data_IF_630784845541
#
_entry.id   IF_630784845541
#
_cell.length_a   1.000
_cell.length_b   1.000
_cell.length_c   1.000
_cell.angle_alpha   90.00
_cell.angle_beta   90.00
_cell.angle_gamma   90.00
#
_symmetry.space_group_name_H-M   'P 1'
#
loop_
_entity.id
_entity.type
_entity.pdbx_description
1 polymer ?
#
# COMPACT_ATOMS: atom_id res chain seq x y z
N UNK A 1 -4.12 19.30 1.50
CA UNK A 1 -3.09 18.40 1.30
C UNK A 1 -4.33 17.02 2.43
N UNK A 2 -3.42 15.89 1.48
CA UNK A 2 -4.04 14.65 1.65
C UNK A 2 -3.04 13.99 2.75
N UNK A 3 -4.76 13.77 3.76
CA UNK A 3 -4.39 13.25 5.14
C UNK A 3 -4.84 11.89 4.91
N UNK A 4 -3.85 11.06 5.17
CA UNK A 4 -3.82 9.18 5.07
C UNK A 4 -5.07 8.83 6.01
N UNK A 5 -4.90 9.45 7.53
CA UNK A 5 -5.98 9.05 8.16
C UNK A 5 -7.63 9.47 7.71
N UNK A 6 -7.82 10.42 6.85
CA UNK A 6 -8.80 10.73 6.26
C UNK A 6 -9.03 9.66 4.92
N UNK A 7 -8.34 9.67 4.71
CA UNK A 7 -8.28 8.60 3.07
C UNK A 7 -8.72 7.26 3.38
N UNK A 8 -8.29 6.64 4.68
CA UNK A 8 -8.25 5.13 5.31
C UNK A 8 -10.15 5.11 5.60
N UNK A 9 -11.03 6.47 6.45
CA UNK A 9 -12.43 6.35 6.31
C UNK A 9 -12.91 6.77 5.36
N UNK A 10 -12.42 7.43 4.39
CA UNK A 10 -13.41 6.99 2.97
C UNK A 10 -13.35 5.93 2.38
N UNK A 11 -12.05 5.00 2.38
CA UNK A 11 -11.88 4.35 1.44
C UNK A 11 -12.80 3.23 2.27
N UNK A 12 -12.85 3.03 3.39
CA UNK A 12 -13.78 2.28 4.32
C UNK A 12 -15.07 2.25 4.44
N UNK A 13 -15.44 3.48 4.50
CA UNK A 13 -17.29 3.79 4.34
C UNK A 13 -17.25 3.63 2.61
N UNK A 14 -16.12 3.80 1.81
CA UNK A 14 -16.65 3.49 0.01
C UNK A 14 -16.72 2.15 -0.11
N UNK A 15 -15.94 1.11 0.95
CA UNK A 15 -16.10 -0.71 0.50
C UNK A 15 -17.39 -0.81 0.93
N UNK A 16 -17.64 -0.41 2.24
CA UNK A 16 -19.11 -0.61 3.10
C UNK A 16 -20.38 -0.30 2.12
N UNK A 17 -20.70 0.53 1.44
CA UNK A 17 -21.23 1.23 0.35
C UNK A 17 -21.34 0.19 -0.89
N UNK A 18 -20.20 -0.19 -1.34
CA UNK A 18 -19.93 -1.40 -2.11
C UNK A 18 -20.70 -3.13 -2.05
N UNK A 19 -20.78 -2.90 -0.47
CA UNK A 19 -21.12 -4.18 -0.19
C UNK A 19 -19.46 -5.14 -0.26
N UNK A 20 -18.68 -4.70 0.29
CA UNK A 20 -17.74 -5.66 0.12
C UNK A 20 -17.35 -6.15 2.06
N UNK A 21 -16.63 -6.93 1.93
CA UNK A 21 -16.36 -7.51 3.46
C UNK A 21 -15.51 -6.30 4.15
N UNK A 22 -15.75 -5.82 4.72
CA UNK A 22 -14.66 -4.81 5.45
C UNK A 22 -14.03 -5.23 6.72
N UNK A 23 -14.04 -6.40 7.75
CA UNK A 23 -13.29 -6.96 8.55
C UNK A 23 -11.47 -7.13 7.98
N UNK A 24 -11.00 -6.63 8.94
CA UNK A 24 -9.23 -7.09 9.06
C UNK A 24 -8.96 -8.01 8.29
N UNK A 25 -9.48 -9.22 8.57
CA UNK A 25 -8.86 -10.42 7.89
C UNK A 25 -9.46 -10.48 6.50
N UNK A 26 -10.67 -10.34 6.11
CA UNK A 26 -10.88 -10.49 4.59
C UNK A 26 -10.27 -9.20 3.90
N UNK A 27 -9.75 -7.88 4.53
CA UNK A 27 -9.61 -6.71 3.99
C UNK A 27 -7.72 -7.56 3.94
N UNK A 28 -7.13 -7.92 4.68
CA UNK A 28 -5.96 -8.46 4.10
C UNK A 28 -5.47 -9.31 3.13
N UNK A 29 -6.45 -10.58 3.40
CA UNK A 29 -6.49 -11.37 2.39
C UNK A 29 -7.08 -10.70 0.80
N UNK A 30 -7.65 -9.43 0.72
CA UNK A 30 -7.18 -9.22 -0.66
C UNK A 30 -6.63 -8.21 -0.76
N UNK A 31 -6.06 -7.58 -0.24
CA UNK A 31 -4.69 -6.92 -0.33
C UNK A 31 -4.02 -7.81 -0.48
N UNK A 32 -3.32 -9.03 -0.17
CA UNK A 32 -2.58 -10.16 -0.48
C UNK A 32 -3.09 -10.52 -1.96
N UNK A 33 -4.01 -10.34 -2.59
CA UNK A 33 -4.13 -10.64 -4.01
C UNK A 33 -4.02 -9.62 -4.69
N UNK A 34 -4.21 -8.07 -4.06
CA UNK A 34 -3.84 -7.04 -5.17
C UNK A 34 -2.10 -7.08 -5.15
N UNK A 35 -1.53 -7.55 -4.14
CA UNK A 35 0.22 -7.86 -4.79
C UNK A 35 0.53 -8.54 -5.25
N UNK A 36 0.06 -9.74 -5.74
CA UNK A 36 -0.03 -10.81 -6.55
C UNK A 36 -0.41 -10.02 -8.54
N UNK A 37 -1.46 -9.08 -7.94
CA UNK A 37 -1.87 -8.73 -9.69
C UNK A 37 -0.78 -7.55 -9.54
N UNK A 38 -0.25 -6.95 -8.75
CA UNK A 38 1.24 -5.59 -8.82
C UNK A 38 2.24 -6.25 -9.50
N UNK A 39 2.47 -7.60 -9.24
CA UNK A 39 3.80 -8.47 -9.16
C UNK A 39 4.38 -9.12 -10.97
N UNK A 40 2.45 -9.01 -11.33
CA UNK A 40 2.09 -9.53 -12.52
C UNK A 40 2.13 -8.35 -13.50
N UNK A 41 1.32 -6.87 -13.01
CA UNK A 41 1.60 -5.97 -13.56
C UNK A 41 3.12 -5.44 -14.24
N UNK A 42 3.76 -5.43 -13.18
CA UNK A 42 5.32 -5.15 -13.01
C UNK A 42 6.08 -6.23 -14.14
N UNK A 43 5.83 -7.55 -14.24
CA UNK A 43 6.06 -8.49 -15.11
C UNK A 43 6.14 -8.06 -16.36
N UNK A 44 5.11 -7.85 -16.78
CA UNK A 44 4.06 -7.39 -18.16
C UNK A 44 4.60 -5.65 -18.47
N UNK A 45 5.30 -5.62 -17.47
CA UNK A 45 5.71 -3.62 -18.10
C UNK A 45 6.98 -3.83 -18.19
N UNK A 46 8.00 -5.12 -17.70
CA UNK A 46 9.23 -5.23 -17.84
C UNK A 46 9.65 -6.02 -19.13
N UNK A 47 8.49 -6.78 -19.99
CA UNK A 47 8.37 -7.56 -21.31
C UNK A 47 7.69 -6.28 -22.17
N UNK A 48 7.50 -5.33 -21.61
CA UNK A 48 6.48 -4.78 -23.05
C UNK A 48 7.52 -3.54 -23.99
N UNK A 49 7.03 -3.40 -25.20
CA UNK A 49 7.90 -3.02 -26.23
C UNK A 49 7.21 -1.23 -25.83
N UNK A 50 8.09 -0.64 -26.46
CA UNK A 50 7.96 1.20 -26.12
C UNK A 50 6.85 1.72 -26.29
N UNK A 51 5.78 1.07 -26.96
CA UNK A 51 4.87 2.05 -27.60
C UNK A 51 3.65 1.46 -26.62
N UNK A 52 3.87 0.66 -25.21
CA UNK A 52 2.72 0.50 -24.34
C UNK A 52 3.07 0.77 -22.81
N UNK A 53 4.24 1.14 -23.03
CA UNK A 53 5.17 1.71 -22.00
C UNK A 53 4.47 2.65 -20.68
N UNK A 54 4.14 3.34 -21.36
CA UNK A 54 3.14 4.45 -20.63
C UNK A 54 2.01 3.97 -19.86
N UNK A 55 1.10 2.80 -20.81
CA UNK A 55 0.13 1.94 -19.76
C UNK A 55 0.27 1.50 -18.97
N UNK A 56 1.43 0.35 -19.15
CA UNK A 56 1.59 -0.33 -18.11
C UNK A 56 2.22 0.44 -16.71
N UNK A 57 2.71 1.49 -17.00
CA UNK A 57 3.14 2.00 -15.59
C UNK A 57 2.24 2.34 -15.27
N UNK A 58 0.96 2.93 -15.89
CA UNK A 58 -0.16 3.34 -15.36
C UNK A 58 -1.24 2.45 -14.38
N UNK A 59 -0.73 1.22 -15.04
CA UNK A 59 -1.63 -0.13 -14.70
C UNK A 59 -0.59 -0.46 -13.26
N UNK A 60 0.24 -0.29 -13.21
CA UNK A 60 1.10 -0.62 -12.53
C UNK A 60 0.98 0.27 -11.02
N UNK A 61 0.82 1.40 -11.24
CA UNK A 61 0.49 2.48 -10.62
C UNK A 61 -1.10 2.27 -9.67
N UNK A 62 -1.79 2.49 -10.50
CA UNK A 62 -3.36 1.91 -10.19
C UNK A 62 -3.16 0.58 -9.09
N UNK A 63 -2.30 -0.52 -9.11
CA UNK A 63 -2.14 -1.80 -8.59
C UNK A 63 -1.07 -1.89 -6.95
N UNK A 64 -0.60 -0.50 -7.34
CA UNK A 64 -0.03 -0.33 -5.94
C UNK A 64 -0.45 0.81 -5.12
N UNK A 65 -1.63 1.39 -5.97
CA UNK A 65 -2.74 2.00 -4.83
C UNK A 65 -3.85 1.45 -4.66
N UNK A 66 -4.05 0.44 -5.03
CA UNK A 66 -4.87 -0.74 -4.75
C UNK A 66 -4.64 -1.15 -3.33
N UNK A 67 -3.19 -1.83 -3.21
CA UNK A 67 -2.71 -2.31 -2.23
C UNK A 67 -2.69 -1.15 -0.90
N UNK A 68 -2.22 0.00 -0.82
CA UNK A 68 -2.20 1.19 -0.13
C UNK A 68 -3.99 1.38 0.28
N UNK A 69 -4.76 1.39 -0.36
CA UNK A 69 -6.22 1.76 -0.36
C UNK A 69 -6.63 0.63 0.69
N UNK A 70 -6.49 -0.65 0.21
CA UNK A 70 -6.42 -1.76 1.14
C UNK A 70 -6.08 -2.03 2.72
N UNK A 71 -4.94 -1.73 2.55
CA UNK A 71 -4.11 -1.47 3.92
C UNK A 71 -4.65 -0.37 4.91
N UNK A 72 -5.09 0.94 4.07
CA UNK A 72 -5.56 2.36 4.71
C UNK A 72 -7.12 1.29 5.25
N UNK A 73 -7.74 0.67 4.52
CA UNK A 73 -9.29 0.34 4.54
C UNK A 73 -9.16 -0.37 6.15
N UNK A 74 -8.66 -1.55 5.94
CA UNK A 74 -8.29 -2.42 7.17
C UNK A 74 -7.59 -1.73 8.65
N UNK A 75 -7.06 -0.68 8.45
CA UNK A 75 -6.58 0.79 9.58
C UNK A 75 -7.64 1.09 9.90
N UNK A 76 -8.66 1.56 9.41
CA UNK A 76 -9.86 2.08 9.36
C UNK A 76 -11.08 1.35 10.38
N UNK A 77 -10.65 0.49 9.90
CA UNK A 77 -11.62 -0.68 10.49
C UNK A 77 -10.98 -1.23 11.83
N UNK A 78 -9.93 -1.43 12.21
CA UNK A 78 -9.51 -1.82 13.67
C UNK A 78 -9.29 -0.58 14.32
N UNK A 79 -9.39 0.61 13.84
CA UNK A 79 -9.46 2.03 14.73
C UNK A 79 -8.28 2.79 14.91
N UNK A 80 -7.05 1.95 14.11
CA UNK A 80 -5.85 2.63 14.52
C UNK A 80 -5.40 3.87 13.20
N UNK A 81 -5.09 5.06 14.40
CA UNK A 81 -4.31 6.30 13.39
C UNK A 81 -3.05 6.02 12.81
N UNK A 82 -2.96 5.14 11.10
CA UNK A 82 -2.09 4.70 10.63
C UNK A 82 -1.17 5.78 10.25
N UNK A 83 -1.43 6.99 10.60
CA UNK A 83 -0.58 8.07 10.44
C UNK A 83 0.79 7.75 11.66
N UNK A 84 -0.05 7.89 12.76
CA UNK A 84 1.42 7.86 13.89
C UNK A 84 1.72 6.22 13.70
N UNK A 85 1.66 5.28 13.11
CA UNK A 85 2.42 4.20 12.99
C UNK A 85 3.56 4.59 11.91
N UNK A 86 2.77 4.89 10.78
CA UNK A 86 3.76 5.19 9.74
C UNK A 86 4.62 6.04 10.11
N UNK A 87 4.96 7.35 10.68
CA UNK A 87 5.79 7.86 11.46
C UNK A 87 6.37 7.51 12.64
N UNK A 88 6.13 6.09 13.34
CA UNK A 88 7.06 5.31 13.55
C UNK A 88 7.97 4.09 13.14
N UNK A 89 7.04 3.89 12.10
CA UNK A 89 7.29 2.90 11.46
C UNK A 89 8.93 3.67 10.55
N UNK A 90 8.33 4.63 10.12
CA UNK A 90 10.02 6.00 9.29
C UNK A 90 11.05 6.00 10.18
N UNK A 91 10.81 6.68 11.36
CA UNK A 91 12.26 6.47 12.66
C UNK A 91 12.55 5.45 12.63
N UNK A 92 12.11 4.25 12.62
CA UNK A 92 12.67 3.11 12.92
C UNK A 92 13.35 2.15 12.15
N UNK A 93 12.97 2.70 10.65
CA UNK A 93 13.91 2.48 9.35
C UNK A 93 14.92 3.13 9.68
N UNK A 94 15.03 5.01 9.26
CA UNK A 94 15.98 5.56 9.49
C UNK A 94 17.15 5.22 10.91
N UNK A 95 16.26 4.84 11.61
CA UNK A 95 18.13 4.10 12.98
C UNK A 95 18.03 2.80 12.63
N UNK A 96 17.28 2.10 11.68
CA UNK A 96 18.12 0.75 11.42
C UNK A 96 19.52 1.02 10.63
N UNK A 97 18.64 1.77 9.51
CA UNK A 97 19.90 2.56 8.84
C UNK A 97 21.26 3.18 8.75
N UNK A 98 21.17 4.09 10.02
CA UNK A 98 21.97 4.70 10.56
C UNK A 98 22.82 3.25 11.35
N UNK A 99 22.09 2.35 12.15
CA UNK A 99 22.94 1.33 12.92
C UNK A 99 23.76 0.80 11.54
N UNK A 100 23.07 0.17 10.56
CA UNK A 100 23.93 -0.42 9.61
C UNK A 100 24.91 0.15 8.93
N UNK A 101 24.95 1.46 8.40
CA UNK A 101 25.88 2.09 8.30
C UNK A 101 27.22 2.08 9.05
N UNK A 102 27.17 2.23 10.33
CA UNK A 102 27.97 2.13 11.34
C UNK A 102 28.64 1.09 11.87
N UNK A 103 27.73 -0.19 11.70
CA UNK A 103 28.15 -0.90 11.48
C UNK A 103 29.61 -1.43 10.56
N UNK A 104 29.30 -0.94 9.36
CA UNK A 104 29.79 -1.59 8.59
C UNK A 104 31.32 -0.52 7.90
N UNK A 105 31.19 0.52 9.12
CA UNK A 105 32.64 1.34 8.92
C UNK A 105 33.08 1.04 10.28
N UNK A 106 32.96 -0.21 11.12
CA UNK A 106 33.29 -0.05 12.06
C UNK A 106 34.73 -1.02 12.14
#
# INVERSE_FOLDING_TARGET
MLNLNDIAEQSYILAKQRGLSVDVISTLKHCAGEVVEACEAHTRLMQSSDRNTGEKHRVLGLELADIIICALTASARAGISIEDYINEAMKKNAQRAYQEQNNETA
#
